data_IF_475610109190
#
_entry.id   IF_475610109190
#
_cell.length_a   1.000
_cell.length_b   1.000
_cell.length_c   1.000
_cell.angle_alpha   90.00
_cell.angle_beta   90.00
_cell.angle_gamma   90.00
#
_symmetry.space_group_name_H-M   'P 1'
#
loop_
_entity.id
_entity.type
_entity.pdbx_description
1 polymer ?
#
# COMPACT_ATOMS: atom_id res chain seq x y z
N UNK A 1 -18.31 4.99 -3.06
CA UNK A 1 -17.16 4.17 -2.43
C UNK A 1 -15.96 5.35 -1.77
N UNK A 2 -15.48 4.98 -0.31
CA UNK A 2 -14.51 5.44 -0.25
C UNK A 2 -13.16 4.27 -0.20
N UNK A 3 -12.30 4.58 -0.55
CA UNK A 3 -10.77 3.69 -0.96
C UNK A 3 -9.89 4.52 -0.33
N UNK A 4 -9.03 4.13 0.80
CA UNK A 4 -7.97 4.26 1.53
C UNK A 4 -6.82 4.19 0.80
N UNK A 5 -5.98 4.75 0.31
CA UNK A 5 -4.76 4.56 -0.47
C UNK A 5 -3.29 5.09 0.17
N UNK A 6 -2.04 4.19 0.69
CA UNK A 6 -1.32 4.39 1.45
C UNK A 6 0.61 3.73 0.37
N UNK A 7 1.27 4.86 0.66
CA UNK A 7 2.58 4.37 -0.05
C UNK A 7 3.25 4.30 1.33
N UNK A 8 4.20 2.38 1.34
CA UNK A 8 4.53 2.49 2.90
C UNK A 8 6.03 1.64 2.52
N UNK A 9 7.15 3.05 2.98
CA UNK A 9 8.55 2.47 2.34
C UNK A 9 8.92 1.41 3.73
N UNK A 10 10.19 1.85 3.97
CA UNK A 10 10.57 0.95 5.65
C UNK A 10 10.87 1.53 6.81
N UNK A 11 9.82 2.44 6.93
CA UNK A 11 9.70 3.27 8.22
C UNK A 11 8.52 3.00 9.07
N UNK A 12 9.52 2.52 10.38
CA UNK A 12 8.37 1.83 11.36
C UNK A 12 7.39 2.87 11.93
N UNK A 13 7.67 4.22 12.06
CA UNK A 13 6.61 5.03 12.64
C UNK A 13 5.43 5.30 11.54
N UNK A 14 5.79 4.95 10.16
CA UNK A 14 4.98 5.42 8.95
C UNK A 14 3.73 4.10 8.81
N UNK A 15 4.48 2.59 9.16
CA UNK A 15 3.63 1.67 9.49
C UNK A 15 2.50 2.21 10.23
N UNK A 16 2.92 2.12 12.14
CA UNK A 16 2.22 2.68 12.84
C UNK A 16 1.16 4.17 12.60
N UNK A 17 1.56 4.98 11.86
CA UNK A 17 0.35 5.66 11.29
C UNK A 17 -0.39 5.49 10.52
N UNK A 18 -0.04 5.00 9.35
CA UNK A 18 -1.10 4.33 8.53
C UNK A 18 -2.10 2.87 9.05
N UNK A 19 -1.80 2.69 9.73
CA UNK A 19 -1.85 1.70 10.49
C UNK A 19 -3.46 1.91 11.53
N UNK A 20 -3.01 3.18 12.04
CA UNK A 20 -3.91 4.09 12.61
C UNK A 20 -5.03 4.87 12.13
N UNK A 21 -4.79 4.88 10.74
CA UNK A 21 -5.70 6.17 10.03
C UNK A 21 -7.07 5.11 9.17
N UNK A 22 -5.88 3.52 8.79
CA UNK A 22 -7.08 2.50 8.82
C UNK A 22 -8.28 2.52 9.54
N UNK A 23 -8.17 2.63 10.78
CA UNK A 23 -9.19 2.49 11.91
C UNK A 23 -9.63 3.76 12.55
N UNK A 24 -9.56 4.47 12.28
CA UNK A 24 -9.90 5.65 12.67
C UNK A 24 -11.54 6.09 11.61
N UNK A 25 -11.78 5.31 10.66
CA UNK A 25 -12.50 5.55 9.20
C UNK A 25 -12.74 3.89 8.73
N UNK A 26 -14.04 3.72 8.60
CA UNK A 26 -14.86 2.66 8.00
C UNK A 26 -14.26 2.46 6.52
N UNK A 27 -13.52 2.34 5.59
CA UNK A 27 -13.52 2.59 4.74
C UNK A 27 -13.61 1.26 3.80
N UNK A 28 -14.14 1.42 2.73
CA UNK A 28 -15.01 0.37 2.06
C UNK A 28 -13.62 -0.38 0.96
N UNK A 29 -12.36 0.20 1.08
CA UNK A 29 -11.48 -0.61 0.50
C UNK A 29 -10.08 0.03 0.84
N UNK A 30 -9.13 -0.76 1.25
CA UNK A 30 -7.63 -0.10 1.33
C UNK A 30 -6.54 -0.63 0.81
N UNK A 31 -5.97 0.07 -0.04
CA UNK A 31 -4.93 -0.41 -0.43
C UNK A 31 -3.38 0.18 -0.24
N UNK A 32 -2.66 -0.95 0.00
CA UNK A 32 -1.12 -0.12 0.24
C UNK A 32 -0.07 -0.38 -0.71
N UNK A 33 0.43 -0.11 -1.59
CA UNK A 33 1.91 0.29 -2.34
C UNK A 33 3.00 0.15 -1.26
N UNK A 34 3.37 -1.06 -1.59
CA UNK A 34 4.60 -0.67 -0.73
C UNK A 34 6.31 -1.72 -1.15
N UNK A 35 7.23 -1.96 -0.38
CA UNK A 35 8.05 -2.94 -0.94
C UNK A 35 8.36 -3.94 -0.05
N UNK A 36 9.13 -4.85 -0.60
CA UNK A 36 9.01 -6.23 0.54
C UNK A 36 9.13 -6.11 2.25
N UNK A 37 9.87 -4.94 2.70
CA UNK A 37 10.24 -4.78 4.08
C UNK A 37 8.77 -4.35 4.49
N UNK A 38 7.89 -3.31 3.72
CA UNK A 38 6.71 -3.27 3.98
C UNK A 38 5.08 -4.83 4.35
N UNK A 39 5.54 -5.25 3.21
CA UNK A 39 5.12 -7.01 3.20
C UNK A 39 4.84 -7.67 4.33
N UNK A 40 6.14 -7.76 5.05
CA UNK A 40 6.64 -8.48 5.79
C UNK A 40 6.43 -7.91 7.06
N UNK A 41 6.48 -6.60 7.37
CA UNK A 41 6.17 -6.17 8.59
C UNK A 41 5.00 -5.32 9.10
N UNK A 42 3.76 -4.78 8.49
CA UNK A 42 3.20 -4.41 8.19
C UNK A 42 2.11 -5.64 8.19
N UNK A 43 1.24 -5.56 9.75
CA UNK A 43 0.10 -5.96 10.41
C UNK A 43 -1.14 -5.00 10.56
N UNK A 44 -2.05 -5.88 10.66
CA UNK A 44 -3.42 -5.19 10.48
C UNK A 44 -4.27 -6.38 10.58
N UNK A 45 -5.48 -6.14 11.59
CA UNK A 45 -6.91 -6.61 11.67
C UNK A 45 -7.94 -6.34 10.91
N UNK A 46 -7.69 -5.17 10.22
CA UNK A 46 -8.60 -4.36 8.95
C UNK A 46 -8.18 -5.33 7.99
N UNK A 47 -9.38 -5.81 6.91
CA UNK A 47 -8.86 -6.46 5.55
C UNK A 47 -7.68 -5.59 4.58
N UNK A 48 -7.09 -5.54 4.19
CA UNK A 48 -6.70 -4.63 2.92
C UNK A 48 -5.93 -5.85 2.18
N UNK A 49 -5.14 -5.22 0.85
CA UNK A 49 -4.74 -5.44 -0.61
C UNK A 49 -3.34 -4.74 -0.07
N UNK A 50 -2.51 -5.16 -0.37
CA UNK A 50 -0.70 -5.03 -1.01
C UNK A 50 -0.55 -4.99 -2.61
N UNK A 51 0.16 -3.58 -2.84
CA UNK A 51 0.54 -3.95 -3.95
C UNK A 51 2.20 -3.84 -3.50
N UNK A 52 2.94 -4.69 -4.50
CA UNK A 52 3.82 -4.64 -3.77
C UNK A 52 5.50 -4.40 -5.05
N UNK A 53 5.84 -3.31 -5.14
CA UNK A 53 6.58 -3.13 -5.72
C UNK A 53 8.30 -3.49 -5.18
N UNK A 54 9.17 -3.68 -6.57
CA UNK A 54 10.48 -3.86 -6.54
C UNK A 54 11.12 -2.34 -7.30
N UNK A 55 11.59 -1.98 -6.28
CA UNK A 55 12.60 -0.60 -5.77
C UNK A 55 13.18 -0.28 -6.73
N UNK A 56 14.05 -1.34 -6.91
CA UNK A 56 14.99 -1.97 -7.84
C UNK A 56 15.24 -1.75 -9.29
N UNK A 57 13.77 -1.97 -9.86
CA UNK A 57 13.42 -1.70 -10.90
C UNK A 57 14.09 -0.33 -11.66
N UNK A 58 14.49 -0.21 -12.93
CA UNK A 58 14.59 1.09 -13.63
C UNK A 58 13.43 1.78 -13.63
N UNK A 59 13.73 3.33 -13.28
CA UNK A 59 12.43 3.97 -12.80
C UNK A 59 11.28 3.92 -13.89
N UNK A 60 11.27 3.73 -15.01
CA UNK A 60 10.39 3.23 -16.32
C UNK A 60 9.43 2.61 -15.52
N UNK A 61 10.06 1.35 -15.52
CA UNK A 61 9.18 -0.26 -15.46
C UNK A 61 8.72 0.19 -14.13
N UNK A 62 9.37 0.64 -12.84
CA UNK A 62 9.09 0.81 -11.25
C UNK A 62 7.80 1.40 -11.63
N UNK A 63 7.25 2.57 -12.49
CA UNK A 63 6.46 3.39 -12.69
C UNK A 63 5.04 2.48 -13.02
N UNK A 64 5.28 1.99 -14.57
CA UNK A 64 4.57 1.19 -15.33
C UNK A 64 4.13 -0.05 -14.45
N UNK A 65 4.73 -0.68 -13.56
CA UNK A 65 3.79 -1.08 -12.41
C UNK A 65 3.34 -0.58 -11.81
N UNK A 66 3.46 0.16 -10.60
CA UNK A 66 2.69 0.89 -10.00
C UNK A 66 1.19 1.12 -10.70
N UNK A 67 1.50 1.89 -11.78
CA UNK A 67 0.34 2.11 -12.78
C UNK A 67 -0.92 0.73 -13.27
N UNK A 68 -0.10 0.10 -13.47
CA UNK A 68 -1.14 -1.23 -14.10
C UNK A 68 -1.27 -1.73 -12.80
N UNK A 69 -0.81 -2.06 -11.61
CA UNK A 69 -1.41 -2.67 -10.21
C UNK A 69 -2.45 -1.49 -10.01
N UNK A 70 -2.48 -0.34 -9.66
CA UNK A 70 -3.50 0.43 -9.27
C UNK A 70 -4.78 0.27 -10.22
N UNK A 71 -4.35 0.71 -11.54
CA UNK A 71 -5.82 0.39 -12.18
C UNK A 71 -6.10 -0.95 -12.29
N UNK A 72 -6.23 -1.78 -12.30
CA UNK A 72 -6.45 -3.30 -11.81
C UNK A 72 -7.17 -3.05 -10.37
N UNK A 73 -6.34 -2.55 -9.45
CA UNK A 73 -7.11 -2.65 -8.30
C UNK A 73 -8.57 -1.22 -8.04
N UNK A 74 -8.12 -0.32 -8.32
CA UNK A 74 -9.21 0.69 -8.82
C UNK A 74 -10.55 0.42 -9.27
N UNK A 75 -10.49 -0.20 -10.58
CA UNK A 75 -11.51 -0.60 -11.73
C UNK A 75 -12.52 -1.04 -11.06
#
# INVERSE_FOLDING_TARGET
>A
MTMFIANLSSGKGTLGHVGRLMKEEDWDKVVLVTNPFGKENFKSDKPFEMIVIDERKPIKEFTEDIIKNLKDTIN
#
